data_IF_309625616507
#
_entry.id   IF_309625616507
#
_cell.length_a   1.000
_cell.length_b   1.000
_cell.length_c   1.000
_cell.angle_alpha   90.00
_cell.angle_beta   90.00
_cell.angle_gamma   90.00
#
_symmetry.space_group_name_H-M   'P 1'
#
loop_
_entity.id
_entity.type
_entity.pdbx_description
1 polymer ?
#
# COMPACT_ATOMS: atom_id res chain seq x y z
N UNK A 1 24.59 -14.65 2.26
CA UNK A 1 24.74 -13.46 1.81
C UNK A 1 24.07 -12.81 0.78
N UNK A 2 22.76 -12.95 0.77
CA UNK A 2 21.88 -12.50 0.02
C UNK A 2 21.08 -11.30 0.72
N UNK A 3 21.15 -10.67 1.89
CA UNK A 3 20.92 -10.31 3.11
C UNK A 3 21.40 -8.77 3.51
N UNK A 4 22.95 -9.03 2.84
CA UNK A 4 23.71 -7.89 3.67
C UNK A 4 23.53 -6.83 3.66
N UNK A 5 22.17 -5.84 3.02
CA UNK A 5 21.83 -4.53 2.81
C UNK A 5 20.10 -4.45 3.34
N UNK A 6 19.74 -4.94 4.57
CA UNK A 6 18.67 -4.48 5.21
C UNK A 6 18.75 -3.03 5.62
N UNK A 7 17.79 -2.43 5.17
CA UNK A 7 17.61 -0.93 5.93
C UNK A 7 16.72 -1.21 6.67
N UNK A 8 16.87 -1.36 8.05
CA UNK A 8 15.71 -1.76 9.42
C UNK A 8 16.55 -2.98 10.68
N UNK A 9 16.20 -2.68 11.68
CA UNK A 9 16.61 -3.78 12.17
C UNK A 9 16.34 -4.81 11.89
N UNK A 10 16.29 -6.46 11.36
CA UNK A 10 15.59 -7.21 11.17
C UNK A 10 14.52 -7.88 12.36
N UNK A 11 14.73 -7.35 13.31
CA UNK A 11 14.10 -7.45 15.00
C UNK A 11 13.18 -6.65 14.92
N UNK A 12 13.36 -5.20 13.98
CA UNK A 12 12.86 -3.88 14.33
C UNK A 12 12.75 -3.46 13.13
N UNK A 13 11.69 -3.64 11.81
CA UNK A 13 11.69 -3.54 10.51
C UNK A 13 10.89 -2.24 10.38
N UNK A 14 10.18 -1.57 11.66
CA UNK A 14 9.96 -0.31 11.62
C UNK A 14 10.32 0.71 12.77
N UNK A 15 11.75 0.78 12.64
CA UNK A 15 12.10 1.56 13.85
C UNK A 15 12.20 3.02 13.94
N UNK A 16 12.05 3.78 14.99
CA UNK A 16 11.37 4.45 15.47
C UNK A 16 11.72 5.96 14.60
N UNK A 17 13.50 5.87 13.67
CA UNK A 17 13.50 7.21 12.98
C UNK A 17 13.14 6.63 11.72
N UNK A 18 12.34 5.89 11.31
CA UNK A 18 11.76 5.74 10.25
C UNK A 18 11.02 6.97 10.42
N UNK A 19 10.61 7.94 8.79
CA UNK A 19 9.86 8.72 8.60
C UNK A 19 8.11 8.45 9.25
N UNK A 20 7.73 8.91 10.19
CA UNK A 20 6.40 8.93 10.63
C UNK A 20 5.83 10.02 10.07
N UNK A 21 4.52 10.02 9.50
CA UNK A 21 3.33 10.77 9.69
C UNK A 21 3.32 11.52 10.36
N UNK A 22 3.41 13.20 10.43
CA UNK A 22 3.25 13.77 11.62
C UNK A 22 1.82 14.13 11.82
N UNK A 23 1.62 14.03 13.04
CA UNK A 23 0.36 13.86 13.87
C UNK A 23 -0.06 15.44 13.40
N UNK A 24 -1.31 15.55 12.47
CA UNK A 24 -2.09 16.82 12.31
C UNK A 24 -2.57 16.95 13.55
N UNK A 25 -2.06 18.46 14.23
CA UNK A 25 -2.54 19.53 15.18
C UNK A 25 -3.95 20.28 15.00
N UNK A 26 -4.16 20.27 14.01
CA UNK A 26 -5.77 20.89 13.75
C UNK A 26 -7.21 20.25 13.52
N UNK A 27 -7.95 20.05 14.64
CA UNK A 27 -8.89 19.65 14.75
C UNK A 27 -10.23 20.09 13.65
N UNK A 28 -9.93 21.55 13.79
CA UNK A 28 -10.44 22.09 12.32
C UNK A 28 -10.23 22.11 11.25
N UNK A 29 -8.83 21.69 10.34
CA UNK A 29 -8.72 21.28 9.74
C UNK A 29 -9.24 19.90 8.80
N UNK A 30 -10.12 19.33 9.63
CA UNK A 30 -11.54 18.53 8.89
C UNK A 30 -11.75 17.51 9.81
N UNK A 31 -10.89 17.32 10.91
CA UNK A 31 -10.76 16.58 12.10
C UNK A 31 -11.69 17.24 13.81
N UNK A 32 -13.50 16.59 13.77
CA UNK A 32 -13.59 16.83 14.95
C UNK A 32 -13.51 16.40 16.14
N UNK A 33 -13.04 16.79 17.13
CA UNK A 33 -12.85 16.72 18.77
C UNK A 33 -13.73 15.42 19.02
N UNK A 34 -13.21 14.46 19.47
CA UNK A 34 -14.35 13.38 20.08
C UNK A 34 -14.15 12.05 19.38
N UNK A 35 -13.22 12.00 18.34
CA UNK A 35 -13.03 10.64 17.71
C UNK A 35 -13.17 9.31 18.80
N UNK A 36 -14.07 8.32 18.35
CA UNK A 36 -13.70 6.97 18.20
C UNK A 36 -12.51 6.44 17.97
N UNK A 37 -11.65 6.19 19.08
CA UNK A 37 -10.34 5.57 18.93
C UNK A 37 -10.48 5.69 20.38
N UNK A 38 -10.22 4.22 20.75
CA UNK A 38 -11.04 3.87 21.81
C UNK A 38 -9.56 4.43 22.81
N UNK A 39 -10.15 4.14 23.95
CA UNK A 39 -9.27 5.14 25.57
C UNK A 39 -8.06 4.30 25.75
N UNK A 40 -7.26 3.78 24.42
CA UNK A 40 -6.15 3.22 25.08
C UNK A 40 -4.67 4.31 24.19
N UNK A 41 -3.90 4.88 24.63
CA UNK A 41 -2.44 6.19 24.34
C UNK A 41 -2.45 5.75 23.32
N UNK A 42 -2.52 4.87 22.11
CA UNK A 42 -2.16 4.26 20.98
C UNK A 42 -3.63 4.77 19.62
N UNK A 43 -4.37 5.34 19.79
CA UNK A 43 -5.17 5.77 19.13
C UNK A 43 -4.45 6.58 17.40
N UNK A 44 -4.64 5.53 16.57
CA UNK A 44 -3.86 5.47 15.47
C UNK A 44 -4.20 6.54 14.21
N UNK A 45 -3.38 7.07 13.71
CA UNK A 45 -3.45 8.10 12.35
C UNK A 45 -4.07 7.63 11.50
N UNK A 46 -5.68 8.39 11.71
CA UNK A 46 -6.99 7.72 10.76
C UNK A 46 -7.22 9.09 10.42
N UNK A 47 -6.81 9.56 8.98
CA UNK A 47 -7.15 10.62 8.16
C UNK A 47 -7.23 10.87 6.54
N UNK A 48 -7.29 11.58 6.15
CA UNK A 48 -6.72 11.57 4.82
C UNK A 48 -6.30 13.53 4.48
N UNK A 49 -5.59 14.14 4.37
CA UNK A 49 -4.81 15.62 3.98
C UNK A 49 -4.03 15.58 3.64
N UNK A 50 -3.87 16.56 2.37
CA UNK A 50 -2.36 17.13 1.78
C UNK A 50 -1.21 17.43 2.30
N UNK A 51 -0.15 16.87 2.42
CA UNK A 51 1.18 16.95 3.28
C UNK A 51 1.69 18.47 2.70
N UNK A 52 2.35 19.19 3.25
CA UNK A 52 3.17 20.14 2.85
C UNK A 52 4.70 20.19 2.25
N UNK A 53 5.01 19.45 3.32
CA UNK A 53 6.36 19.07 2.97
C UNK A 53 6.90 18.12 1.63
N UNK A 54 7.66 18.48 1.04
CA UNK A 54 8.53 18.32 0.10
C UNK A 54 8.25 16.73 -0.31
N UNK A 55 8.02 16.46 -1.49
CA UNK A 55 7.79 14.86 -1.35
C UNK A 55 8.99 13.92 -1.34
N UNK A 56 10.11 14.14 -1.81
CA UNK A 56 11.40 13.79 -1.74
C UNK A 56 11.71 13.22 -0.08
N UNK A 57 10.78 14.19 0.67
CA UNK A 57 11.19 13.91 2.23
C UNK A 57 9.69 12.62 2.75
N UNK A 58 9.19 12.35 1.85
CA UNK A 58 8.31 11.29 2.08
C UNK A 58 8.64 10.01 2.54
N UNK A 59 8.70 8.73 3.39
CA UNK A 59 8.77 7.15 3.23
C UNK A 59 9.05 6.54 1.94
N UNK A 60 7.85 6.43 1.08
CA UNK A 60 7.78 5.73 -0.20
C UNK A 60 8.72 6.05 -1.11
N UNK A 61 9.36 7.34 -1.28
CA UNK A 61 10.00 8.50 -1.71
C UNK A 61 11.26 8.07 -1.81
N UNK A 62 11.82 7.90 -0.54
CA UNK A 62 13.21 7.46 0.24
C UNK A 62 13.80 6.33 -0.02
N UNK A 63 12.62 5.08 -0.04
CA UNK A 63 12.81 3.96 -0.04
C UNK A 63 12.80 3.55 -1.75
N UNK A 64 12.30 4.27 -2.60
CA UNK A 64 12.36 4.60 -3.79
C UNK A 64 13.64 5.02 -4.98
N UNK A 65 14.25 5.86 -4.07
CA UNK A 65 15.74 6.34 -4.40
C UNK A 65 16.50 5.49 -4.13
N UNK A 66 16.38 5.01 -2.50
CA UNK A 66 17.64 3.96 -2.29
C UNK A 66 17.22 2.67 -3.10
N UNK A 67 16.16 2.28 -3.60
CA UNK A 67 16.34 0.88 -4.36
C UNK A 67 16.75 1.33 -5.57
N UNK A 68 16.58 2.31 -6.63
CA UNK A 68 17.31 2.80 -7.36
C UNK A 68 18.61 2.65 -7.38
N UNK A 69 19.41 3.77 -6.43
CA UNK A 69 20.69 3.75 -6.35
C UNK A 69 21.16 2.11 -6.10
N UNK A 70 20.57 1.26 -5.37
CA UNK A 70 20.80 -0.39 -5.63
C UNK A 70 20.76 -0.66 -6.76
N UNK A 71 19.82 -0.43 -8.15
CA UNK A 71 20.02 -0.66 -9.52
C UNK A 71 21.41 -0.44 -10.20
N UNK A 72 21.62 0.57 -9.71
CA UNK A 72 23.02 1.34 -10.35
C UNK A 72 24.27 1.17 -10.13
N UNK A 73 24.58 0.35 -8.89
CA UNK A 73 25.94 -0.31 -8.44
C UNK A 73 25.95 -1.32 -9.38
N UNK A 74 27.55 -1.64 -9.71
CA UNK A 74 27.94 -2.54 -10.12
C UNK A 74 28.06 -3.70 -9.65
N UNK A 75 28.09 -4.92 -10.32
CA UNK A 75 27.86 -6.65 -9.32
C UNK A 75 28.03 -7.30 -10.15
N UNK A 76 28.85 -8.61 -10.53
CA UNK A 76 28.96 -9.72 -10.83
C UNK A 76 28.17 -10.86 -10.64
N UNK A 77 27.35 -10.68 -9.33
CA UNK A 77 26.45 -11.12 -8.92
C UNK A 77 24.72 -10.94 -9.17
N UNK A 78 23.87 -11.64 -8.96
CA UNK A 78 22.45 -11.53 -9.72
C UNK A 78 22.07 -10.69 -8.00
N UNK A 79 21.45 -9.81 -7.90
CA UNK A 79 20.40 -8.64 -7.42
C UNK A 79 19.24 -9.35 -7.01
N UNK A 80 18.81 -9.60 -5.84
CA UNK A 80 17.65 -9.65 -4.96
C UNK A 80 16.86 -8.68 -4.28
N UNK A 81 16.10 -7.74 -4.80
CA UNK A 81 15.76 -6.21 -4.16
C UNK A 81 14.08 -6.52 -4.02
N UNK A 82 14.06 -6.63 -3.03
CA UNK A 82 12.76 -6.37 -2.15
C UNK A 82 12.24 -5.03 -1.46
N UNK A 83 11.27 -4.47 -2.51
CA UNK A 83 10.91 -2.60 -2.13
C UNK A 83 9.66 -2.83 -1.95
N UNK A 84 9.74 -2.31 -0.54
CA UNK A 84 8.37 -2.22 0.61
C UNK A 84 7.87 -0.82 0.54
N UNK A 85 6.92 -0.54 -0.24
CA UNK A 85 5.88 0.80 -0.58
C UNK A 85 4.83 0.97 0.40
N UNK A 86 5.11 1.59 1.45
CA UNK A 86 3.76 1.94 2.64
C UNK A 86 2.32 2.67 2.19
N UNK A 87 2.07 4.00 1.34
CA UNK A 87 1.05 3.85 0.48
C UNK A 87 0.70 2.85 0.09
N UNK A 88 -0.83 2.26 -0.10
CA UNK A 88 -1.89 3.44 0.59
C UNK A 88 -2.48 3.02 2.38
N UNK A 89 -1.30 2.68 3.13
CA UNK A 89 -1.43 2.42 4.13
C UNK A 89 -2.12 3.74 5.38
N UNK A 90 -2.92 3.57 6.09
CA UNK A 90 -3.50 4.85 7.10
C UNK A 90 -2.27 5.27 7.62
N UNK A 91 -2.02 6.84 7.78
CA UNK A 91 -2.87 8.03 7.29
C UNK A 91 -3.16 8.08 5.79
N UNK A 92 -3.68 8.56 4.86
CA UNK A 92 -4.07 9.08 3.32
C UNK A 92 -2.90 10.13 2.58
N UNK A 93 -1.98 10.46 3.58
CA UNK A 93 -1.42 11.92 3.67
C UNK A 93 0.01 11.82 2.36
N UNK A 94 -0.79 12.58 1.40
CA UNK A 94 0.24 12.83 -0.15
C UNK A 94 0.15 14.27 -0.27
N UNK A 95 1.29 14.77 -1.25
CA UNK A 95 0.62 16.01 -1.80
C UNK A 95 -0.48 16.38 -2.83
N UNK A 96 -0.85 17.80 -2.42
CA UNK A 96 -1.88 18.26 -2.90
C UNK A 96 -2.33 17.75 -4.17
N UNK A 97 -1.10 17.48 -5.43
CA UNK A 97 -1.45 17.12 -6.66
C UNK A 97 -1.88 15.97 -6.87
N UNK A 98 -1.83 14.73 -5.88
CA UNK A 98 -2.29 13.75 -5.79
C UNK A 98 -3.77 13.66 -5.59
N UNK A 99 -4.38 14.63 -4.46
CA UNK A 99 -5.63 14.78 -4.70
C UNK A 99 -6.25 15.37 -5.27
N UNK A 100 -5.96 16.37 -6.05
CA UNK A 100 -6.12 16.92 -7.30
C UNK A 100 -6.54 16.60 -8.66
N UNK A 101 -6.08 14.95 -8.47
CA UNK A 101 -6.47 14.00 -9.86
C UNK A 101 -7.90 13.27 -9.79
N UNK A 102 -8.40 13.77 -7.94
CA UNK A 102 -9.44 13.21 -7.67
C UNK A 102 -10.72 14.44 -7.11
N UNK A 103 -11.44 15.25 -8.28
CA UNK A 103 -12.65 15.90 -7.79
C UNK A 103 -13.51 15.67 -6.68
N UNK A 104 -13.86 16.11 -5.44
CA UNK A 104 -14.37 15.04 -4.39
C UNK A 104 -16.05 15.16 -4.91
N UNK A 105 -16.62 15.75 -6.15
CA UNK A 105 -17.87 15.61 -6.11
C UNK A 105 -17.76 14.21 -7.41
N UNK A 106 -17.05 13.92 -8.04
CA UNK A 106 -16.24 12.92 -8.64
C UNK A 106 -16.09 11.42 -8.33
N UNK A 107 -15.51 11.20 -6.69
CA UNK A 107 -15.32 10.47 -6.23
C UNK A 107 -16.55 9.44 -5.79
N UNK A 108 -16.61 7.99 -6.63
CA UNK A 108 -17.55 7.07 -6.40
C UNK A 108 -16.88 6.43 -5.05
N UNK A 109 -17.98 6.25 -4.22
CA UNK A 109 -17.79 5.49 -2.60
C UNK A 109 -18.17 4.28 -3.21
N UNK A 110 -17.35 2.80 -2.06
CA UNK A 110 -17.92 1.57 -2.46
C UNK A 110 -19.56 1.63 -2.32
N UNK A 111 -20.29 0.20 -2.47
CA UNK A 111 -21.65 -0.11 -3.04
C UNK A 111 -22.07 -0.18 -0.86
N UNK A 112 -22.88 0.07 -0.80
CA UNK A 112 -23.65 0.16 0.45
C UNK A 112 -24.62 -0.65 0.50
N UNK A 113 -25.02 -1.69 1.68
CA UNK A 113 -25.98 -2.20 1.81
C UNK A 113 -26.38 -1.98 2.96
N UNK A 114 -27.65 -1.50 3.71
CA UNK A 114 -27.53 -0.83 4.85
C UNK A 114 -27.82 -2.68 5.64
N UNK A 115 -28.39 -3.78 5.29
CA UNK A 115 -28.29 -4.66 5.94
C UNK A 115 -27.39 -5.67 5.31
N UNK A 116 -26.16 -5.62 5.08
CA UNK A 116 -25.15 -6.44 4.54
C UNK A 116 -24.51 -6.99 5.84
N UNK A 117 -24.54 -7.06 6.69
CA UNK A 117 -24.25 -7.68 8.08
C UNK A 117 -25.21 -8.67 8.71
N UNK A 118 -26.40 -8.64 8.03
CA UNK A 118 -27.68 -9.22 8.65
C UNK A 118 -27.11 -11.21 8.72
N UNK A 119 -26.52 -11.49 7.91
CA UNK A 119 -26.32 -13.07 7.76
C UNK A 119 -25.05 -12.99 8.15
N UNK A 120 -24.75 -12.13 8.68
CA UNK A 120 -22.87 -12.35 9.10
C UNK A 120 -22.57 -12.52 9.75
N UNK A 121 -21.25 -12.73 10.23
CA UNK A 121 -21.00 -12.47 11.73
C UNK A 121 -20.69 -11.42 12.01
N UNK A 122 -20.84 -10.34 13.35
CA UNK A 122 -20.58 -9.49 13.34
C UNK A 122 -19.00 -9.04 14.11
N UNK A 123 -18.66 -8.46 13.22
CA UNK A 123 -16.94 -7.80 13.12
C UNK A 123 -16.77 -6.74 14.27
N UNK A 124 -17.87 -6.47 15.44
CA UNK A 124 -17.48 -5.30 15.75
C UNK A 124 -16.81 -3.74 16.25
N UNK A 125 -16.67 -3.67 14.68
CA UNK A 125 -16.34 -2.23 14.40
C UNK A 125 -17.16 -1.65 13.91
N UNK A 126 -18.35 -1.76 13.63
CA UNK A 126 -19.85 -0.50 13.11
C UNK A 126 -19.70 0.88 13.60
N UNK A 127 -19.38 0.63 14.52
CA UNK A 127 -19.34 2.25 14.81
C UNK A 127 -18.45 3.08 14.53
N UNK A 128 -17.31 2.47 13.61
CA UNK A 128 -16.12 3.43 13.32
C UNK A 128 -17.16 3.84 11.64
N UNK A 129 -17.49 3.20 11.19
CA UNK A 129 -18.39 3.50 9.68
C UNK A 129 -19.50 4.27 9.92
N UNK A 130 -19.88 3.91 10.99
CA UNK A 130 -21.09 5.21 11.49
C UNK A 130 -20.59 6.51 11.81
N UNK A 131 -19.41 6.89 12.71
CA UNK A 131 -18.94 7.73 12.44
C UNK A 131 -18.42 8.64 11.43
N UNK A 132 -17.89 8.11 11.04
CA UNK A 132 -17.51 8.39 9.00
C UNK A 132 -18.89 8.79 8.70
N UNK A 133 -19.77 8.22 8.31
CA UNK A 133 -21.38 8.42 8.17
C UNK A 133 -21.81 10.13 8.64
N UNK A 134 -21.77 9.88 9.49
CA UNK A 134 -22.28 11.25 10.92
C UNK A 134 -21.84 12.49 10.71
N UNK A 135 -20.08 12.17 10.48
CA UNK A 135 -19.28 13.29 10.47
C UNK A 135 -18.82 13.49 8.56
N UNK A 136 -19.35 13.28 7.72
CA UNK A 136 -19.53 13.37 6.11
C UNK A 136 -18.20 13.20 5.67
N UNK A 137 -17.12 11.96 6.38
CA UNK A 137 -16.34 11.83 6.17
C UNK A 137 -15.71 10.78 4.80
N UNK A 138 -17.02 10.01 4.66
CA UNK A 138 -16.84 9.00 3.54
C UNK A 138 -16.18 9.01 2.36
N UNK A 139 -16.58 10.24 1.65
CA UNK A 139 -16.05 10.87 0.05
C UNK A 139 -14.33 11.67 0.39
N UNK A 140 -13.99 11.52 1.58
CA UNK A 140 -12.72 12.65 1.62
C UNK A 140 -12.08 11.59 1.89
N UNK A 141 -12.30 10.37 2.75
CA UNK A 141 -11.12 9.17 2.77
C UNK A 141 -10.94 8.75 1.54
N UNK A 142 -11.86 8.16 0.89
CA UNK A 142 -11.77 7.38 -0.29
C UNK A 142 -10.91 8.35 -1.22
N UNK A 143 -11.22 9.88 -1.53
CA UNK A 143 -10.35 10.43 -2.11
C UNK A 143 -8.72 10.37 -1.77
N UNK A 144 -8.87 10.39 -0.36
CA UNK A 144 -7.36 10.38 0.03
C UNK A 144 -6.77 8.71 -0.26
N UNK A 145 -7.47 7.95 -0.22
CA UNK A 145 -7.35 6.20 -0.70
C UNK A 145 -6.70 6.32 -2.08
N UNK A 146 -7.24 6.84 -3.02
CA UNK A 146 -6.74 6.91 -4.25
C UNK A 146 -5.75 8.17 -4.35
N UNK A 147 -5.53 9.13 -3.81
CA UNK A 147 -4.37 10.09 -4.15
C UNK A 147 -3.53 9.34 -3.63
N UNK A 148 -3.65 8.98 -2.73
CA UNK A 148 -2.69 7.80 -2.18
C UNK A 148 -2.09 6.39 -2.99
N UNK A 149 -2.89 5.91 -3.94
CA UNK A 149 -2.53 5.24 -4.81
C UNK A 149 -2.06 5.38 -5.90
N UNK A 150 -2.75 6.68 -6.16
CA UNK A 150 -1.72 7.93 -7.64
C UNK A 150 -0.06 8.25 -7.57
N UNK A 151 -0.07 8.07 -5.74
CA UNK A 151 0.96 8.50 -5.36
C UNK A 151 2.13 7.30 -5.61
N UNK A 152 1.96 6.08 -4.81
CA UNK A 152 2.48 5.06 -5.05
C UNK A 152 2.92 4.44 -6.43
N UNK A 153 1.80 4.45 -7.49
CA UNK A 153 1.65 4.05 -8.63
C UNK A 153 3.33 5.00 -9.60
N UNK A 154 2.78 6.42 -9.00
CA UNK A 154 4.27 7.26 -9.11
C UNK A 154 5.59 6.37 -9.07
N UNK A 155 5.58 6.17 -7.70
CA UNK A 155 7.48 5.50 -6.87
C UNK A 155 7.10 4.31 -7.79
N UNK A 156 6.42 3.68 -8.03
CA UNK A 156 6.40 2.31 -8.84
C UNK A 156 7.07 2.80 -10.65
N UNK A 157 6.67 3.68 -10.98
CA UNK A 157 6.75 4.47 -12.22
C UNK A 157 8.14 4.12 -12.25
N UNK A 158 8.92 4.90 -11.34
CA UNK A 158 10.37 5.84 -11.05
C UNK A 158 10.91 4.50 -10.90
N UNK A 159 10.74 3.45 -9.65
CA UNK A 159 11.35 1.93 -10.01
C UNK A 159 11.68 1.72 -11.66
N UNK A 160 10.78 0.85 -12.59
CA UNK A 160 10.86 0.81 -13.66
C UNK A 160 11.52 1.25 -14.53
N UNK A 161 11.19 2.67 -14.46
CA UNK A 161 12.11 3.38 -15.18
C UNK A 161 13.27 3.55 -15.02
N UNK A 162 13.45 3.05 -14.16
CA UNK A 162 14.84 3.04 -12.95
C UNK A 162 15.30 1.30 -13.91
N UNK A 163 14.74 0.28 -13.62
CA UNK A 163 15.37 -1.13 -14.30
C UNK A 163 15.18 -1.18 -15.68
N UNK A 164 14.28 -0.21 -16.70
CA UNK A 164 14.47 -0.10 -17.79
C UNK A 164 15.71 0.24 -18.38
N UNK A 165 16.38 1.67 -17.55
CA UNK A 165 17.49 2.38 -18.14
C UNK A 165 19.29 1.41 -16.98
N UNK A 166 18.22 0.50 -16.56
CA UNK A 166 20.16 -0.72 -15.73
C UNK A 166 20.37 -1.81 -17.21
N UNK A 167 21.42 -1.99 -16.98
CA UNK A 167 21.87 -3.51 -17.30
C UNK A 167 21.17 -4.85 -17.30
N UNK A 168 20.19 -4.80 -16.28
CA UNK A 168 19.18 -5.71 -15.86
C UNK A 168 18.04 -5.86 -16.35
N UNK A 169 17.47 -4.74 -17.30
CA UNK A 169 16.28 -4.85 -17.74
C UNK A 169 15.62 -5.90 -18.37
N UNK A 170 16.86 -6.77 -19.01
CA UNK A 170 16.63 -8.28 -20.20
C UNK A 170 16.48 -8.83 -19.34
N UNK A 171 16.62 -9.28 -17.72
CA UNK A 171 17.01 -10.09 -17.62
C UNK A 171 16.59 -10.23 -16.01
N UNK A 172 15.37 -9.66 -15.32
CA UNK A 172 14.95 -9.22 -13.97
C UNK A 172 13.60 -9.64 -13.91
N UNK A 173 13.34 -10.76 -13.32
CA UNK A 173 11.92 -11.04 -12.69
C UNK A 173 10.89 -10.07 -11.71
N UNK A 174 10.06 -9.25 -12.08
CA UNK A 174 9.20 -8.60 -11.57
C UNK A 174 8.01 -9.29 -10.74
N UNK A 175 8.05 -9.21 -9.33
CA UNK A 175 7.08 -9.45 -8.88
C UNK A 175 6.04 -8.09 -8.01
N UNK A 176 5.14 -8.04 -8.40
CA UNK A 176 3.98 -6.92 -7.63
C UNK A 176 3.14 -7.28 -7.28
N UNK A 177 2.97 -7.36 -5.71
CA UNK A 177 1.50 -7.89 -4.81
C UNK A 177 1.79 -6.70 -3.64
N UNK A 178 0.57 -6.95 -3.16
CA UNK A 178 -0.06 -6.55 -1.71
C UNK A 178 0.08 -7.42 -0.62
N UNK A 179 0.19 -7.27 0.55
CA UNK A 179 -0.01 -7.77 1.97
C UNK A 179 -1.19 -8.71 1.88
N UNK A 180 -2.17 -7.55 2.10
CA UNK A 180 -3.60 -7.10 2.53
C UNK A 180 -4.20 -6.30 1.33
N UNK A 181 -5.43 -6.51 1.17
CA UNK A 181 -6.79 -5.73 1.06
C UNK A 181 -6.89 -4.64 1.84
N UNK A 182 -7.82 -3.77 1.68
CA UNK A 182 -8.11 -2.71 2.52
C UNK A 182 -9.77 -2.53 2.17
N UNK A 183 -11.00 -2.66 3.32
CA UNK A 183 -12.43 -1.96 3.26
C UNK A 183 -12.07 -0.42 3.53
N UNK A 184 -12.82 0.08 2.56
CA UNK A 184 -13.56 1.70 2.64
C UNK A 184 -14.67 2.02 2.70
N UNK A 185 -15.06 1.15 3.91
CA UNK A 185 -17.00 1.44 4.20
C UNK A 185 -17.57 0.96 3.91
N UNK A 186 -17.18 -0.74 3.06
CA UNK A 186 -18.25 -1.57 2.72
C UNK A 186 -18.53 -2.81 3.98
N UNK A 187 -19.61 -3.30 4.29
CA UNK A 187 -19.72 -3.93 5.57
C UNK A 187 -19.40 -3.45 6.63
N UNK A 188 -19.64 -1.84 6.16
CA UNK A 188 -19.68 -0.71 7.93
C UNK A 188 -18.41 -1.06 8.53
N UNK A 189 -17.14 -1.47 7.80
CA UNK A 189 -16.19 -2.02 8.31
C UNK A 189 -14.62 -0.95 7.46
N UNK A 190 -13.65 -0.74 8.37
CA UNK A 190 -12.46 -0.25 7.45
C UNK A 190 -11.13 -1.57 8.18
N UNK A 191 -10.56 -0.97 7.16
CA UNK A 191 -9.03 -1.96 7.48
C UNK A 191 -9.08 -3.45 6.80
N UNK A 192 -8.26 -4.03 7.12
CA UNK A 192 -8.00 -5.36 6.82
C UNK A 192 -8.53 -6.64 7.77
N UNK A 193 -9.22 -6.42 8.75
CA UNK A 193 -9.38 -7.64 9.52
C UNK A 193 -10.82 -8.21 9.62
N UNK A 194 -10.63 -8.69 8.45
CA UNK A 194 -12.03 -9.48 7.82
C UNK A 194 -11.46 -10.72 6.63
N UNK A 195 -12.60 -11.61 6.23
CA UNK A 195 -12.14 -12.21 5.37
C UNK A 195 -12.76 -12.05 4.12
N UNK A 196 -13.05 -10.83 3.77
CA UNK A 196 -14.29 -10.87 2.80
C UNK A 196 -12.85 -10.19 1.32
N UNK A 197 -13.48 -10.32 0.36
CA UNK A 197 -12.74 -10.10 -0.82
C UNK A 197 -12.26 -8.72 -0.64
N UNK A 198 -12.42 -8.41 -0.16
CA UNK A 198 -11.87 -6.62 -0.26
C UNK A 198 -10.76 -6.41 1.17
N UNK A 199 -10.47 -7.49 2.14
CA UNK A 199 -9.43 -7.60 2.34
C UNK A 199 -8.39 -8.80 2.29
N UNK A 200 -8.73 -9.60 1.36
CA UNK A 200 -7.68 -10.63 1.08
C UNK A 200 -7.67 -10.82 0.10
N UNK A 201 -7.99 -10.08 -0.86
CA UNK A 201 -7.83 -10.68 -2.65
C UNK A 201 -6.79 -9.03 -3.14
N UNK A 202 -5.78 -9.57 -3.41
CA UNK A 202 -4.35 -8.54 -4.00
C UNK A 202 -4.09 -8.45 -5.16
N UNK A 203 -3.72 -7.40 -5.25
CA UNK A 203 -2.93 -7.17 -6.95
C UNK A 203 -1.99 -8.38 -6.80
N UNK A 204 -1.72 -9.67 -8.11
CA UNK A 204 -0.55 -9.85 -8.04
C UNK A 204 -0.04 -9.67 -9.42
N UNK A 205 1.05 -9.08 -9.96
CA UNK A 205 1.50 -9.22 -11.12
C UNK A 205 2.77 -9.94 -11.28
N UNK A 206 3.30 -10.85 -12.21
CA UNK A 206 4.46 -11.81 -11.85
C UNK A 206 5.17 -11.19 -13.89
N UNK A 207 6.24 -10.32 -14.10
CA UNK A 207 7.02 -10.48 -15.08
C UNK A 207 8.07 -11.30 -14.93
N UNK A 208 8.05 -12.69 -16.24
CA UNK A 208 9.66 -13.12 -15.72
C UNK A 208 9.80 -12.86 -17.81
N UNK A 209 11.08 -12.68 -17.37
CA UNK A 209 11.88 -12.70 -19.13
C UNK A 209 11.57 -14.11 -20.08
N UNK A 210 11.34 -14.04 -21.20
CA UNK A 210 11.29 -14.91 -22.11
C UNK A 210 10.05 -15.60 -21.45
N UNK A 211 8.99 -15.77 -20.49
CA UNK A 211 8.13 -16.51 -19.78
C UNK A 211 6.99 -15.84 -20.21
N UNK A 212 6.76 -14.84 -19.30
CA UNK A 212 5.53 -14.12 -19.60
C UNK A 212 5.00 -13.33 -20.66
N UNK A 213 3.80 -13.76 -21.04
CA UNK A 213 3.27 -12.41 -22.02
C UNK A 213 2.49 -11.30 -21.95
N UNK A 214 2.57 -10.47 -22.17
CA UNK A 214 1.78 -8.88 -22.41
C UNK A 214 0.40 -9.03 -22.06
N UNK A 215 -0.43 -8.70 -21.37
CA UNK A 215 -1.66 -8.62 -20.78
C UNK A 215 -2.21 -10.27 -20.27
N UNK A 216 -1.48 -11.35 -20.43
CA UNK A 216 -2.13 -12.88 -19.96
C UNK A 216 -2.80 -12.35 -18.70
N UNK A 217 -3.42 -13.05 -18.45
CA UNK A 217 -4.34 -13.18 -17.32
C UNK A 217 -4.78 -14.72 -17.43
N UNK A 218 -4.65 -14.94 -15.40
CA UNK A 218 -5.27 -16.04 -14.89
C UNK A 218 -6.51 -16.03 -14.63
N UNK A 219 -7.14 -16.78 -14.20
CA UNK A 219 -8.16 -17.20 -13.44
C UNK A 219 -7.83 -18.33 -12.33
N UNK A 220 -7.24 -18.94 -12.23
CA UNK A 220 -6.45 -19.37 -11.22
C UNK A 220 -6.52 -19.01 -9.98
N UNK A 221 -7.00 -19.59 -8.46
CA UNK A 221 -6.80 -18.92 -7.37
C UNK A 221 -5.19 -19.47 -7.12
N UNK A 222 -4.52 -18.31 -6.55
CA UNK A 222 -3.11 -18.54 -5.56
C UNK A 222 -3.08 -17.45 -4.40
N UNK A 223 -2.24 -17.87 -4.02
CA UNK A 223 -1.68 -17.44 -2.71
C UNK A 223 -0.62 -16.80 -2.38
N UNK A 224 -0.38 -15.80 -1.49
CA UNK A 224 0.78 -15.26 -1.29
C UNK A 224 2.37 -16.16 -1.07
N UNK A 225 1.73 -17.32 -0.48
CA UNK A 225 2.37 -18.41 0.19
C UNK A 225 3.37 -18.87 -1.55
N UNK A 226 2.66 -19.01 -1.99
CA UNK A 226 2.80 -19.63 -3.69
C UNK A 226 4.01 -18.42 -4.58
N UNK A 227 4.58 -16.93 -3.86
CA UNK A 227 5.81 -16.23 -4.15
C UNK A 227 6.56 -17.31 -4.05
N UNK A 228 7.23 -17.67 -2.77
CA UNK A 228 8.41 -18.50 -2.58
C UNK A 228 9.03 -19.45 -3.37
N UNK A 229 8.08 -20.67 -3.46
CA UNK A 229 8.25 -21.23 -4.21
C UNK A 229 8.26 -20.66 -5.99
N UNK A 230 7.54 -20.00 -6.39
CA UNK A 230 7.61 -19.64 -7.89
C UNK A 230 8.87 -19.17 -8.17
N UNK A 231 9.01 -18.02 -7.44
CA UNK A 231 10.71 -17.28 -7.04
C UNK A 231 11.76 -17.96 -7.43
N UNK A 232 11.44 -19.52 -6.52
CA UNK A 232 13.14 -20.22 -6.49
C UNK A 232 12.85 -21.22 -7.98
N UNK A 233 12.16 -21.62 -8.28
CA UNK A 233 11.77 -22.05 -9.90
C UNK A 233 12.11 -21.06 -11.25
N UNK A 234 11.71 -19.96 -10.89
CA UNK A 234 12.40 -19.02 -11.77
C UNK A 234 13.76 -18.71 -11.76
N UNK A 235 14.18 -18.41 -10.63
CA UNK A 235 15.57 -18.28 -10.60
C UNK A 235 16.13 -19.84 -10.96
N UNK A 236 15.95 -21.16 -11.22
CA UNK A 236 16.82 -21.97 -11.09
C UNK A 236 17.58 -22.09 -9.66
N UNK A 237 16.60 -21.55 -8.65
CA UNK A 237 17.12 -22.07 -7.11
C UNK A 237 16.33 -23.68 -6.79
N UNK A 238 16.86 -24.49 -6.16
CA UNK A 238 16.24 -25.43 -4.89
C UNK A 238 14.33 -24.76 -4.58
N UNK A 239 13.40 -25.89 -4.89
CA UNK A 239 12.43 -25.63 -3.80
C UNK A 239 12.13 -26.22 -2.82
N UNK A 240 12.00 -25.24 -1.44
CA UNK A 240 12.39 -25.52 -0.16
C UNK A 240 10.87 -26.76 0.02
#
# INVERSE_FOLDING_TARGET
DAWDAYRGDPLDPISADWPRPKLVSDEKAGLTKGRPLGGHANSQLFGAAPLSDPEESYGDHLVTDWAIEQMKQPGDKPLFLAVGLFRPHIPWEVSQRWFDLYPLDEVKLPEHRPDDLKDAHSHGRQGWHKWVRDNRQWAKFMRGYLASISYVDHQLGRLLDALDASPMKENTIIVLWSDHGFHIGEKENWEKFALWDQTTRVPLFIHAPGLSKDGEKTRQPATLTDIYPTLCELAGLPIP
#
